data_IF_687352300061
#
_entry.id   IF_687352300061
#
_cell.length_a   1.000
_cell.length_b   1.000
_cell.length_c   1.000
_cell.angle_alpha   90.00
_cell.angle_beta   90.00
_cell.angle_gamma   90.00
#
_symmetry.space_group_name_H-M   'P 1'
#
loop_
_entity.id
_entity.type
_entity.pdbx_description
1 polymer ?
#
# COMPACT_ATOMS: atom_id res chain seq x y z
N UNK A 1 19.06 -19.96 90.30
CA UNK A 1 20.34 -20.53 88.67
C UNK A 1 20.18 -21.58 87.96
N UNK A 2 18.59 -22.94 88.12
CA UNK A 2 17.94 -23.51 87.42
C UNK A 2 17.10 -23.47 86.56
N UNK A 3 16.60 -22.05 86.01
CA UNK A 3 15.30 -21.54 85.34
C UNK A 3 15.58 -21.04 84.12
N UNK A 4 17.26 -20.57 83.71
CA UNK A 4 17.46 -20.04 82.53
C UNK A 4 17.99 -20.69 81.23
N UNK A 5 18.22 -21.88 81.97
CA UNK A 5 19.28 -23.27 80.92
C UNK A 5 18.22 -23.47 80.14
N UNK A 6 16.69 -23.40 80.23
CA UNK A 6 15.87 -24.20 79.65
C UNK A 6 15.11 -23.15 78.83
N UNK A 7 15.38 -22.21 78.65
CA UNK A 7 14.58 -20.99 77.66
C UNK A 7 15.70 -20.85 76.84
N UNK A 8 16.88 -21.50 76.98
CA UNK A 8 17.60 -21.14 75.51
C UNK A 8 17.57 -22.04 75.07
N UNK A 9 17.40 -23.60 75.32
CA UNK A 9 17.56 -24.82 74.67
C UNK A 9 15.77 -24.44 73.49
N UNK A 10 15.05 -23.81 73.94
CA UNK A 10 13.79 -23.93 73.13
C UNK A 10 13.78 -22.99 71.87
N UNK A 11 14.55 -22.19 72.08
CA UNK A 11 14.95 -20.80 70.60
C UNK A 11 15.84 -21.72 69.68
N UNK A 12 16.18 -22.76 69.67
CA UNK A 12 16.94 -23.34 68.53
C UNK A 12 15.98 -24.19 67.65
N UNK A 13 15.06 -24.72 67.84
CA UNK A 13 14.00 -25.71 67.20
C UNK A 13 13.40 -24.69 66.26
N UNK A 14 13.47 -23.26 65.95
CA UNK A 14 12.61 -22.63 64.94
C UNK A 14 13.42 -22.23 64.09
N UNK A 15 14.98 -22.45 63.76
CA UNK A 15 15.25 -22.68 62.62
C UNK A 15 14.87 -23.12 61.29
N UNK A 16 13.27 -23.32 60.90
CA UNK A 16 13.10 -23.95 59.68
C UNK A 16 13.97 -23.44 58.54
N UNK A 17 14.98 -24.25 58.21
CA UNK A 17 15.54 -23.35 57.21
C UNK A 17 15.11 -24.22 56.02
N UNK A 18 14.18 -23.13 55.29
CA UNK A 18 13.29 -23.35 54.11
C UNK A 18 14.30 -23.48 53.17
N UNK A 19 15.10 -24.65 53.13
CA UNK A 19 15.42 -24.87 51.48
C UNK A 19 15.26 -24.90 50.09
N UNK A 20 15.37 -23.01 50.13
CA UNK A 20 14.84 -23.11 48.60
C UNK A 20 15.40 -24.17 47.57
N UNK A 21 14.91 -25.16 46.82
CA UNK A 21 15.47 -26.04 46.06
C UNK A 21 15.54 -25.52 44.54
N UNK A 22 16.96 -25.07 44.41
CA UNK A 22 17.37 -24.58 43.01
C UNK A 22 17.13 -25.59 41.77
N UNK A 23 16.69 -25.66 40.88
CA UNK A 23 16.50 -25.92 39.69
C UNK A 23 17.51 -25.69 38.64
N UNK A 24 18.42 -26.57 37.95
CA UNK A 24 19.15 -26.14 37.27
C UNK A 24 19.17 -27.41 35.62
N UNK A 25 18.00 -26.89 35.06
CA UNK A 25 17.53 -27.86 34.03
C UNK A 25 18.36 -27.35 32.56
N UNK A 26 19.03 -27.96 31.72
CA UNK A 26 19.48 -27.85 30.54
C UNK A 26 18.86 -26.86 29.56
N UNK A 27 19.46 -25.46 29.19
CA UNK A 27 18.48 -24.67 28.16
C UNK A 27 18.34 -25.59 26.70
N UNK A 28 17.27 -25.93 26.27
CA UNK A 28 17.32 -26.75 25.35
C UNK A 28 17.79 -25.74 24.27
N UNK A 29 18.96 -25.61 23.46
CA UNK A 29 19.45 -24.86 21.97
C UNK A 29 18.36 -24.82 21.30
N UNK A 30 17.97 -23.91 20.58
CA UNK A 30 16.86 -23.69 19.38
C UNK A 30 17.31 -24.10 18.16
N UNK A 31 16.98 -24.29 16.84
CA UNK A 31 16.69 -24.66 16.09
C UNK A 31 17.87 -23.99 14.96
N UNK A 32 18.52 -24.44 14.32
CA UNK A 32 19.67 -24.09 13.70
C UNK A 32 19.01 -23.07 13.08
N UNK A 33 20.65 -21.81 12.38
CA UNK A 33 19.38 -20.37 11.66
C UNK A 33 19.76 -21.08 10.30
N UNK A 34 18.06 -20.90 10.29
CA UNK A 34 17.64 -21.30 8.86
C UNK A 34 17.11 -19.87 8.39
N UNK A 35 17.10 -19.27 7.05
CA UNK A 35 16.59 -18.27 6.87
C UNK A 35 15.18 -18.62 7.21
N UNK A 36 14.53 -17.31 7.34
CA UNK A 36 12.69 -17.38 7.98
C UNK A 36 11.96 -17.37 6.40
N UNK A 37 11.60 -18.99 6.24
CA UNK A 37 11.10 -18.89 4.99
C UNK A 37 9.50 -19.27 5.30
N UNK A 38 8.59 -18.01 4.60
CA UNK A 38 6.85 -18.61 5.16
C UNK A 38 6.18 -18.14 3.88
N UNK A 39 5.37 -18.41 3.39
CA UNK A 39 4.77 -18.27 2.18
C UNK A 39 3.24 -18.20 2.42
N UNK A 40 3.50 -16.32 1.77
CA UNK A 40 2.00 -15.19 2.11
C UNK A 40 1.01 -15.74 0.80
N UNK A 41 0.05 -15.56 1.12
CA UNK A 41 -1.09 -15.10 -0.05
C UNK A 41 -1.05 -14.33 0.01
N UNK A 42 -0.62 -13.84 -1.70
CA UNK A 42 -0.73 -12.81 -2.22
C UNK A 42 -2.22 -12.14 -2.25
N UNK A 43 -2.30 -10.84 -1.60
CA UNK A 43 -3.28 -9.85 -1.51
C UNK A 43 -3.67 -9.21 -3.56
N UNK A 44 -4.95 -8.71 -3.33
CA UNK A 44 -5.33 -8.21 -4.53
C UNK A 44 -6.03 -7.04 -3.92
N UNK A 45 -6.10 -5.74 -4.38
CA UNK A 45 -6.93 -4.68 -3.81
C UNK A 45 -7.21 -4.02 -5.73
N UNK A 46 -8.54 -4.07 -5.27
CA UNK A 46 -9.13 -3.52 -6.51
C UNK A 46 -9.32 -1.55 -6.20
N UNK A 47 -9.32 -1.15 -6.91
CA UNK A 47 -9.21 0.38 -7.07
C UNK A 47 -9.63 1.18 -8.20
N UNK A 48 -11.53 0.96 -8.04
CA UNK A 48 -12.32 1.90 -9.31
C UNK A 48 -11.56 3.30 -9.24
N UNK A 49 -11.08 4.08 -10.03
CA UNK A 49 -10.23 5.59 -10.15
C UNK A 49 -11.18 6.25 -10.71
N UNK A 50 -11.08 7.16 -10.95
CA UNK A 50 -12.12 8.41 -11.30
C UNK A 50 -11.54 9.26 -11.64
N UNK A 51 -11.35 10.17 -12.82
CA UNK A 51 -10.30 11.17 -12.94
C UNK A 51 -11.23 12.24 -13.33
N UNK A 52 -11.83 13.53 -12.66
CA UNK A 52 -12.10 14.57 -13.37
C UNK A 52 -11.92 15.29 -14.78
N UNK A 53 -12.76 15.33 -15.35
CA UNK A 53 -12.09 16.04 -17.00
C UNK A 53 -11.22 17.34 -16.62
N UNK A 54 -12.16 18.36 -15.69
CA UNK A 54 -11.17 19.41 -14.98
C UNK A 54 -9.83 19.35 -14.84
N UNK A 55 -9.44 18.26 -14.02
CA UNK A 55 -8.50 18.00 -13.74
C UNK A 55 -7.74 17.91 -15.12
N UNK A 56 -7.67 17.16 -16.38
CA UNK A 56 -7.14 16.86 -17.20
C UNK A 56 -6.95 18.39 -18.26
N UNK A 57 -7.78 19.19 -17.82
CA UNK A 57 -8.47 20.23 -18.43
C UNK A 57 -6.86 21.18 -17.96
N UNK A 58 -6.98 20.81 -16.74
CA UNK A 58 -5.85 21.86 -15.73
C UNK A 58 -4.44 21.16 -15.43
N UNK A 59 -4.17 20.29 -16.33
CA UNK A 59 -2.71 19.45 -16.69
C UNK A 59 -2.32 19.92 -18.35
N UNK A 60 -3.79 20.36 -19.04
CA UNK A 60 -3.43 20.32 -19.96
C UNK A 60 -2.94 22.12 -20.79
N UNK A 61 -3.72 22.80 -19.58
CA UNK A 61 -3.53 24.41 -19.82
C UNK A 61 -1.77 24.30 -19.33
N UNK A 62 -1.38 24.08 -18.18
CA UNK A 62 -0.19 23.61 -17.63
C UNK A 62 0.94 23.36 -18.77
N UNK A 63 0.13 22.47 -19.66
CA UNK A 63 1.33 21.91 -20.63
C UNK A 63 1.44 22.38 -21.73
N UNK A 64 0.28 22.89 -22.07
CA UNK A 64 0.17 23.83 -23.51
C UNK A 64 0.00 25.07 -23.18
N UNK A 65 0.51 25.59 -22.95
CA UNK A 65 1.33 27.17 -23.01
C UNK A 65 2.06 28.12 -23.86
N UNK A 66 0.99 29.17 -24.26
CA UNK A 66 1.95 29.91 -24.78
C UNK A 66 2.21 29.83 -26.46
N UNK A 67 3.59 29.86 -27.06
CA UNK A 67 3.17 28.87 -28.32
C UNK A 67 3.87 27.18 -28.23
N UNK A 68 2.34 27.13 -29.12
CA UNK A 68 2.76 25.37 -29.00
C UNK A 68 2.70 24.92 -30.45
N UNK A 69 3.45 25.36 -31.12
CA UNK A 69 4.03 24.88 -32.50
C UNK A 69 4.36 26.16 -33.54
N UNK A 70 5.77 25.51 -33.37
CA UNK A 70 6.57 26.22 -34.43
C UNK A 70 7.26 25.58 -35.56
N UNK A 71 6.93 25.93 -36.79
CA UNK A 71 7.67 25.74 -37.97
C UNK A 71 8.25 26.98 -38.57
N UNK A 72 9.42 26.65 -38.83
CA UNK A 72 10.29 27.55 -39.77
C UNK A 72 10.85 27.48 -40.81
N UNK A 73 10.12 26.11 -41.29
CA UNK A 73 10.83 25.67 -42.46
C UNK A 73 9.80 25.85 -43.90
N UNK A 74 10.14 27.26 -44.64
CA UNK A 74 9.27 27.19 -45.98
C UNK A 74 9.54 26.90 -47.00
N UNK A 75 10.33 25.81 -46.84
CA UNK A 75 11.14 24.97 -48.24
C UNK A 75 10.38 23.39 -48.35
N UNK A 76 9.96 22.62 -47.21
CA UNK A 76 9.70 21.68 -46.71
C UNK A 76 7.91 20.89 -47.31
N UNK A 77 7.19 22.31 -47.50
CA UNK A 77 5.90 22.21 -47.47
C UNK A 77 5.26 23.50 -47.80
N UNK A 78 6.62 24.69 -48.45
CA UNK A 78 6.04 25.99 -49.09
C UNK A 78 5.24 27.07 -47.39
N UNK A 79 5.34 26.75 -46.45
CA UNK A 79 4.52 27.56 -44.92
C UNK A 79 5.67 27.10 -44.00
N UNK A 80 5.57 28.51 -43.56
CA UNK A 80 5.90 28.60 -42.01
C UNK A 80 4.54 28.99 -41.16
N UNK A 81 4.89 28.44 -40.00
CA UNK A 81 3.86 28.50 -39.33
C UNK A 81 3.79 28.37 -37.46
N UNK A 82 3.28 30.03 -36.85
CA UNK A 82 3.67 29.75 -36.09
C UNK A 82 2.46 29.88 -35.07
N UNK A 83 1.87 28.46 -33.79
CA UNK A 83 0.61 28.42 -33.01
C UNK A 83 1.00 29.00 -31.84
N UNK A 84 -0.09 30.40 -31.10
CA UNK A 84 -0.09 30.27 -29.40
C UNK A 84 -1.74 30.44 -29.30
N UNK A 85 -1.45 29.16 -28.07
CA UNK A 85 -2.69 29.32 -27.48
C UNK A 85 -3.17 30.79 -26.58
N UNK A 86 -4.86 31.26 -27.12
CA UNK A 86 -4.73 32.61 -26.73
C UNK A 86 -5.57 32.84 -25.00
N UNK A 87 -6.05 31.79 -24.92
CA UNK A 87 -6.92 31.61 -23.33
C UNK A 87 -7.15 30.26 -23.03
N UNK A 88 -7.38 29.67 -22.31
CA UNK A 88 -7.32 28.28 -21.89
C UNK A 88 -8.19 27.48 -22.26
N UNK A 89 -7.78 26.11 -22.54
CA UNK A 89 -8.82 25.35 -23.38
C UNK A 89 -9.84 24.74 -21.84
N UNK A 90 -10.39 24.63 -22.94
CA UNK A 90 -11.93 23.90 -22.46
C UNK A 90 -11.79 22.50 -22.89
N UNK A 91 -12.56 21.32 -22.10
CA UNK A 91 -12.98 20.19 -21.82
C UNK A 91 -14.55 19.72 -21.06
N UNK A 92 -14.94 19.35 -22.38
CA UNK A 92 -16.29 18.82 -21.95
C UNK A 92 -17.01 17.39 -22.66
N UNK A 93 -17.41 16.19 -22.07
CA UNK A 93 -17.90 15.15 -22.06
C UNK A 93 -19.14 15.67 -23.69
N UNK A 94 -18.95 15.55 -24.77
CA UNK A 94 -20.29 15.21 -26.06
C UNK A 94 -20.16 13.95 -26.44
N UNK A 95 -21.24 12.92 -26.34
CA UNK A 95 -21.72 11.89 -27.46
C UNK A 95 -20.60 10.70 -26.97
N UNK A 96 -19.72 10.12 -25.60
CA UNK A 96 -18.92 9.62 -26.04
C UNK A 96 -17.43 10.30 -25.98
N UNK A 97 -17.33 11.18 -26.27
CA UNK A 97 -16.00 11.98 -26.66
C UNK A 97 -15.68 13.21 -25.86
N UNK A 98 -14.53 13.24 -26.10
CA UNK A 98 -13.96 14.94 -25.26
C UNK A 98 -14.04 15.64 -26.12
N UNK A 99 -14.84 16.77 -26.38
CA UNK A 99 -14.77 18.42 -27.25
C UNK A 99 -13.87 18.56 -26.33
N UNK A 100 -12.82 19.31 -27.07
CA UNK A 100 -12.07 20.11 -26.59
C UNK A 100 -12.24 21.51 -27.37
N UNK A 101 -12.24 22.80 -26.69
CA UNK A 101 -12.73 23.55 -27.26
C UNK A 101 -11.44 24.74 -26.83
N UNK A 102 -10.51 25.02 -28.25
CA UNK A 102 -8.95 25.62 -28.07
C UNK A 102 -8.91 26.52 -28.57
N UNK A 103 -8.62 27.97 -27.82
CA UNK A 103 -8.88 29.28 -28.70
C UNK A 103 -7.51 29.70 -28.79
N UNK A 104 -7.22 30.14 -29.99
CA UNK A 104 -5.81 30.49 -30.84
C UNK A 104 -5.70 31.33 -31.68
N UNK A 105 -3.93 32.19 -32.08
CA UNK A 105 -3.69 32.85 -32.88
C UNK A 105 -2.53 32.42 -33.37
N UNK A 106 -2.53 32.13 -34.69
CA UNK A 106 -1.81 31.38 -35.81
C UNK A 106 -1.38 32.58 -36.46
N UNK A 107 0.16 32.40 -36.83
CA UNK A 107 0.78 33.10 -37.52
C UNK A 107 1.37 32.09 -38.85
N UNK A 108 0.90 32.35 -39.77
CA UNK A 108 1.81 31.79 -41.31
C UNK A 108 1.85 32.52 -42.23
N UNK A 109 3.43 31.81 -43.28
CA UNK A 109 3.80 32.50 -44.09
C UNK A 109 3.59 31.56 -45.26
N UNK A 110 3.56 31.97 -46.48
CA UNK A 110 3.02 30.78 -47.23
C UNK A 110 3.69 31.28 -48.50
N UNK A 111 4.44 30.49 -49.28
CA UNK A 111 5.03 30.49 -50.81
C UNK A 111 4.02 29.92 -51.72
N UNK A 112 3.78 31.17 -52.97
CA UNK A 112 2.51 30.82 -53.39
C UNK A 112 3.28 31.03 -54.98
N UNK A 113 2.07 30.12 -56.15
CA UNK A 113 2.91 30.45 -57.41
C UNK A 113 3.83 29.31 -57.80
N UNK A 114 4.79 29.57 -58.69
CA UNK A 114 5.78 28.61 -60.14
C UNK A 114 6.91 29.56 -59.65
N UNK A 115 7.82 28.30 -59.23
CA UNK A 115 9.07 28.77 -59.52
C UNK A 115 9.48 28.86 -60.49
N UNK A 116 8.80 28.33 -61.61
CA UNK A 116 9.11 28.59 -63.30
C UNK A 116 9.40 29.86 -63.62
N UNK A 117 9.99 30.62 -64.07
CA UNK A 117 10.57 32.17 -64.31
C UNK A 117 10.49 33.08 -63.28
N UNK A 118 10.37 32.37 -61.71
CA UNK A 118 10.74 33.45 -60.75
C UNK A 118 9.33 33.83 -60.35
N UNK A 119 8.06 33.65 -60.59
CA UNK A 119 6.41 34.10 -60.13
C UNK A 119 6.31 33.50 -59.39
N UNK A 120 7.00 33.38 -57.86
CA UNK A 120 6.68 33.08 -57.06
C UNK A 120 6.60 34.31 -55.34
N UNK A 121 5.74 34.57 -54.92
CA UNK A 121 5.70 35.61 -54.05
C UNK A 121 5.41 34.91 -52.51
N UNK A 122 5.85 35.36 -51.53
CA UNK A 122 4.94 35.48 -49.96
C UNK A 122 4.33 36.13 -49.44
N UNK A 123 3.21 35.20 -48.21
CA UNK A 123 2.29 36.36 -48.28
C UNK A 123 2.11 35.55 -46.56
N UNK A 124 2.12 36.90 -45.59
CA UNK A 124 1.78 36.62 -44.43
C UNK A 124 0.55 36.87 -44.02
N UNK A 125 0.13 35.77 -43.17
CA UNK A 125 -1.37 35.81 -42.21
C UNK A 125 -1.57 35.52 -40.86
N UNK A 126 -2.20 36.62 -40.06
CA UNK A 126 -2.39 36.22 -38.93
C UNK A 126 -4.19 36.19 -38.63
N UNK A 127 -4.71 34.69 -37.80
CA UNK A 127 -5.68 34.53 -37.75
C UNK A 127 -6.05 34.12 -36.72
N UNK A 128 -7.39 34.26 -36.39
CA UNK A 128 -7.65 34.32 -34.25
C UNK A 128 -8.90 33.25 -34.65
N UNK A 129 -9.02 32.23 -33.75
CA UNK A 129 -9.90 31.45 -34.31
C UNK A 129 -10.13 30.65 -33.15
N UNK A 130 -11.03 29.74 -32.80
CA UNK A 130 -10.97 28.80 -31.71
C UNK A 130 -11.44 27.62 -32.72
N UNK A 131 -10.66 26.16 -32.53
CA UNK A 131 -10.78 24.95 -33.00
C UNK A 131 -11.45 24.66 -32.04
N UNK A 132 -12.56 23.87 -32.54
CA UNK A 132 -13.09 22.56 -31.73
C UNK A 132 -12.53 21.20 -32.32
N UNK A 133 -12.08 20.60 -31.41
CA UNK A 133 -11.75 19.13 -31.72
C UNK A 133 -13.11 18.02 -30.65
N UNK A 134 -13.08 16.84 -31.40
CA UNK A 134 -13.79 15.95 -31.01
C UNK A 134 -12.56 14.69 -31.15
N UNK A 135 -12.21 14.07 -29.45
CA UNK A 135 -11.35 13.34 -29.25
C UNK A 135 -11.92 11.80 -28.71
N UNK A 136 -11.64 10.67 -29.09
CA UNK A 136 -11.65 9.54 -28.99
C UNK A 136 -10.69 9.35 -28.09
N UNK A 137 -10.66 8.95 -26.66
CA UNK A 137 -9.69 8.42 -25.65
C UNK A 137 -9.51 7.02 -25.25
N UNK A 138 -8.54 6.48 -25.53
CA UNK A 138 -8.02 5.25 -25.12
C UNK A 138 -6.85 5.21 -23.86
N UNK A 139 -7.10 4.46 -23.08
CA UNK A 139 -5.96 4.10 -22.52
C UNK A 139 -5.21 3.09 -23.22
N UNK A 140 -3.45 3.19 -23.21
CA UNK A 140 -2.91 2.64 -23.81
C UNK A 140 -1.54 2.72 -22.73
N UNK A 141 -1.10 1.28 -22.67
CA UNK A 141 0.13 1.30 -21.74
C UNK A 141 0.92 2.09 -20.56
N UNK A 142 -0.43 2.42 -19.97
CA UNK A 142 -0.18 3.57 -18.62
C UNK A 142 -0.39 4.81 -18.72
N UNK A 143 -0.85 5.42 -20.49
CA UNK A 143 -0.52 6.56 -21.24
C UNK A 143 -2.22 6.76 -21.65
N UNK A 144 -2.71 7.46 -21.00
CA UNK A 144 -4.05 8.06 -21.92
C UNK A 144 -3.21 8.40 -23.57
N UNK A 145 -3.91 7.68 -24.37
CA UNK A 145 -3.81 8.85 -25.73
C UNK A 145 -5.54 9.01 -26.60
N UNK A 146 -5.85 9.98 -27.63
CA UNK A 146 -6.65 9.96 -27.94
C UNK A 146 -6.16 10.33 -29.06
N UNK A 147 -7.45 10.39 -30.30
CA UNK A 147 -7.02 10.19 -31.70
C UNK A 147 -8.46 11.74 -31.91
N UNK A 148 -7.73 12.77 -32.13
CA UNK A 148 -8.36 14.65 -32.01
C UNK A 148 -8.69 14.53 -33.81
N UNK A 149 -10.06 14.95 -33.82
CA UNK A 149 -10.90 15.45 -35.24
C UNK A 149 -10.94 16.77 -34.72
N UNK A 150 -10.72 17.60 -36.23
CA UNK A 150 -11.25 19.20 -35.63
C UNK A 150 -12.88 18.97 -36.44
N UNK A 151 -13.57 19.04 -35.54
CA UNK A 151 -15.12 19.34 -35.59
C UNK A 151 -15.26 20.58 -36.58
N UNK A 152 -14.79 22.04 -35.79
CA UNK A 152 -14.94 22.95 -36.82
C UNK A 152 -13.70 23.93 -36.29
N UNK A 153 -14.02 25.20 -36.82
CA UNK A 153 -12.89 26.05 -36.61
C UNK A 153 -14.04 27.41 -36.90
N UNK A 154 -14.02 28.16 -35.83
CA UNK A 154 -15.00 29.52 -35.68
C UNK A 154 -13.63 30.89 -35.94
N UNK A 155 -13.61 31.61 -36.94
CA UNK A 155 -12.97 32.48 -36.84
C UNK A 155 -13.70 33.52 -36.13
N UNK A 156 -12.60 34.55 -35.58
CA UNK A 156 -12.92 35.77 -35.31
C UNK A 156 -13.36 36.76 -35.68
N UNK A 157 -12.48 36.87 -36.61
CA UNK A 157 -12.10 37.50 -38.05
C UNK A 157 -12.02 36.66 -38.94
N UNK A 158 -12.67 36.97 -40.49
CA UNK A 158 -12.83 36.31 -41.48
C UNK A 158 -11.16 36.71 -42.02
N UNK A 159 -10.29 35.52 -42.71
CA UNK A 159 -9.33 35.69 -42.76
C UNK A 159 -8.94 36.55 -44.46
N UNK A 160 -8.18 37.97 -44.42
CA UNK A 160 -8.10 38.39 -45.74
C UNK A 160 -6.82 39.13 -45.65
N UNK A 161 -6.55 39.13 -46.79
CA UNK A 161 -5.06 40.09 -47.30
C UNK A 161 -5.43 41.44 -47.89
N UNK A 162 -4.64 42.47 -47.69
CA UNK A 162 -4.49 43.60 -48.46
C UNK A 162 -3.99 43.19 -49.71
N UNK A 163 -4.20 43.97 -50.61
CA UNK A 163 -4.16 43.76 -51.81
C UNK A 163 -4.74 45.00 -52.30
N UNK A 164 -3.61 45.94 -53.02
CA UNK A 164 -4.17 47.40 -53.40
C UNK A 164 -4.93 48.12 -52.34
N UNK A 165 -4.56 48.06 -50.73
CA UNK A 165 -5.70 48.74 -50.22
C UNK A 165 -7.30 48.05 -49.74
N UNK A 166 -7.57 47.05 -50.80
CA UNK A 166 -8.92 46.15 -50.52
C UNK A 166 -8.46 44.96 -49.63
N UNK A 167 -9.46 44.67 -48.36
CA UNK A 167 -8.88 43.53 -47.36
C UNK A 167 -10.12 42.49 -48.70
N UNK A 168 -8.81 41.21 -48.99
CA UNK A 168 -9.30 40.39 -50.07
C UNK A 168 -9.67 39.21 -49.15
N UNK A 169 -10.64 38.36 -49.03
CA UNK A 169 -10.99 36.92 -48.00
C UNK A 169 -9.94 36.23 -49.03
N UNK A 170 -9.07 35.45 -48.40
CA UNK A 170 -8.05 34.15 -48.59
C UNK A 170 -8.85 32.63 -48.21
N UNK A 171 -10.06 32.70 -47.73
CA UNK A 171 -10.53 31.53 -47.08
C UNK A 171 -10.05 30.20 -48.13
N UNK A 172 -10.60 30.28 -49.38
CA UNK A 172 -10.01 29.51 -50.82
C UNK A 172 -8.70 29.30 -50.77
N UNK A 173 -7.79 30.23 -50.32
CA UNK A 173 -6.61 29.93 -50.31
C UNK A 173 -5.62 29.02 -49.11
N UNK A 174 -6.69 29.09 -48.28
CA UNK A 174 -6.20 28.80 -46.73
C UNK A 174 -6.74 27.32 -46.80
N UNK A 175 -8.09 26.75 -47.11
CA UNK A 175 -8.10 25.55 -47.10
C UNK A 175 -7.01 24.50 -47.13
N UNK A 176 -6.50 24.11 -48.10
CA UNK A 176 -5.68 22.99 -48.88
C UNK A 176 -4.56 23.49 -47.19
N UNK A 177 -4.13 24.78 -46.83
CA UNK A 177 -3.00 24.74 -45.68
C UNK A 177 -4.26 24.40 -44.36
N UNK A 178 -5.06 24.38 -44.47
CA UNK A 178 -5.87 24.02 -43.09
C UNK A 178 -6.05 22.32 -43.25
N UNK A 179 -5.97 22.08 -44.29
CA UNK A 179 -5.95 20.13 -43.99
C UNK A 179 -4.92 20.05 -43.43
N UNK A 180 -3.04 20.37 -43.38
CA UNK A 180 -2.45 20.33 -43.03
C UNK A 180 -2.21 20.49 -41.70
N UNK A 181 -2.79 22.25 -41.32
CA UNK A 181 -2.67 22.52 -40.13
C UNK A 181 -3.61 21.75 -39.49
N UNK A 182 -5.01 21.26 -39.82
CA UNK A 182 -6.13 20.37 -38.88
C UNK A 182 -4.94 19.20 -38.19
N UNK A 183 -4.35 18.52 -39.30
CA UNK A 183 -3.50 17.25 -38.66
C UNK A 183 -2.59 18.06 -37.43
N UNK A 184 -1.89 19.04 -37.78
CA UNK A 184 -0.50 19.08 -37.04
C UNK A 184 -1.54 19.79 -36.22
N UNK A 185 -2.37 19.97 -35.82
CA UNK A 185 -3.14 20.58 -34.06
C UNK A 185 -3.51 19.73 -33.96
N UNK A 186 -4.09 18.68 -34.08
CA UNK A 186 -4.60 17.41 -33.68
C UNK A 186 -3.87 16.63 -33.24
N UNK A 187 -2.35 16.40 -33.78
CA UNK A 187 -1.52 15.17 -33.58
C UNK A 187 -0.72 16.12 -32.43
N UNK A 188 -0.80 17.86 -32.20
CA UNK A 188 0.20 18.39 -31.00
C UNK A 188 -1.10 18.24 -29.57
N UNK A 189 -2.37 18.17 -30.35
CA UNK A 189 -3.34 17.92 -29.18
C UNK A 189 -3.06 16.50 -28.58
N UNK A 190 -3.11 15.76 -29.12
CA UNK A 190 -3.16 14.04 -28.90
C UNK A 190 -1.37 13.99 -28.09
N UNK A 191 -0.46 14.37 -28.83
CA UNK A 191 0.91 14.58 -28.08
C UNK A 191 1.04 14.90 -26.84
N UNK A 192 0.43 16.08 -26.48
CA UNK A 192 0.30 16.61 -25.24
C UNK A 192 -0.67 16.07 -24.35
N UNK A 193 -1.65 15.88 -24.34
CA UNK A 193 -2.58 14.69 -23.52
C UNK A 193 -1.44 13.73 -23.65
N UNK A 194 -0.96 12.63 -24.15
CA UNK A 194 -0.42 11.33 -23.96
C UNK A 194 0.91 11.88 -23.00
N UNK A 195 1.37 13.23 -23.40
CA UNK A 195 2.54 13.90 -22.01
C UNK A 195 2.33 13.79 -20.84
N UNK A 196 0.55 14.82 -20.64
CA UNK A 196 0.42 15.31 -19.28
C UNK A 196 -0.41 14.22 -18.43
N UNK A 197 -0.54 12.83 -19.28
CA UNK A 197 -1.16 12.06 -19.01
C UNK A 197 -0.77 10.35 -18.93
N UNK A 198 0.31 10.63 -18.58
CA UNK A 198 1.46 8.90 -18.23
C UNK A 198 1.11 9.11 -16.26
N UNK A 199 -0.20 8.39 -15.99
CA UNK A 199 -0.26 7.80 -15.00
C UNK A 199 0.82 6.16 -14.38
N UNK A 200 1.59 6.12 -15.19
CA UNK A 200 3.16 5.52 -14.65
C UNK A 200 3.86 6.01 -12.98
N UNK A 201 4.37 7.20 -13.63
CA UNK A 201 4.67 8.39 -12.46
C UNK A 201 4.66 8.34 -11.54
N UNK A 202 3.19 8.92 -11.50
CA UNK A 202 2.22 9.08 -10.39
C UNK A 202 1.67 8.12 -9.44
N UNK A 203 1.47 6.54 -10.31
CA UNK A 203 0.94 5.39 -9.22
C UNK A 203 2.79 4.82 -8.99
N UNK A 204 3.18 4.93 -9.65
CA UNK A 204 4.38 4.82 -8.58
C UNK A 204 5.42 5.52 -7.61
N UNK A 205 4.81 6.70 -7.38
CA UNK A 205 5.05 7.65 -6.26
C UNK A 205 3.80 7.07 -5.42
N UNK A 206 2.94 7.12 -5.62
CA UNK A 206 1.48 6.42 -5.12
C UNK A 206 1.86 5.35 -3.97
N UNK A 207 2.83 4.37 -4.96
CA UNK A 207 2.95 3.07 -4.35
C UNK A 207 4.51 3.09 -3.16
N UNK A 208 5.01 4.02 -3.42
CA UNK A 208 6.19 4.49 -2.94
C UNK A 208 6.06 4.47 -1.76
N UNK A 209 4.92 5.62 -1.39
CA UNK A 209 4.14 6.54 -0.48
C UNK A 209 3.34 5.32 0.58
N UNK A 210 2.45 4.86 -0.29
CA UNK A 210 1.67 3.35 0.35
C UNK A 210 2.44 2.43 1.40
N UNK A 211 3.74 2.31 0.31
CA UNK A 211 4.80 1.27 0.78
C UNK A 211 5.82 1.42 2.10
N UNK A 212 5.39 2.81 2.77
CA UNK A 212 6.55 3.36 3.92
C UNK A 212 5.71 2.57 5.00
N UNK A 213 6.46 1.74 5.93
CA UNK A 213 5.75 1.63 7.25
C UNK A 213 5.05 2.35 7.81
N UNK A 214 4.40 2.02 8.90
CA UNK A 214 3.30 2.60 9.41
C UNK A 214 2.89 2.17 10.32
N UNK A 215 3.01 2.51 11.92
CA UNK A 215 2.47 2.37 13.37
C UNK A 215 0.81 1.97 13.32
N UNK A 216 0.67 0.66 14.30
CA UNK A 216 -0.62 0.48 13.77
C UNK A 216 -1.36 0.21 15.15
N UNK A 217 -0.19 0.10 15.78
CA UNK A 217 -0.35 -0.14 17.60
C UNK A 217 0.59 0.49 18.27
N UNK A 218 0.34 1.16 19.04
CA UNK A 218 1.48 2.24 20.07
C UNK A 218 1.67 0.88 20.90
N UNK A 219 0.33 0.21 21.13
CA UNK A 219 0.92 -0.57 22.68
C UNK A 219 2.15 -1.55 22.22
N UNK A 220 2.14 -2.46 21.38
CA UNK A 220 2.45 -3.62 20.89
C UNK A 220 3.77 -3.42 19.56
N UNK A 221 4.53 -2.06 19.21
CA UNK A 221 4.84 -1.26 18.30
C UNK A 221 4.55 -2.11 16.75
N UNK A 222 3.41 -2.23 16.81
CA UNK A 222 3.30 -2.88 15.23
C UNK A 222 3.25 -2.31 14.42
N UNK A 223 3.94 -2.78 13.22
CA UNK A 223 4.20 -1.99 12.26
C UNK A 223 3.41 -2.23 10.73
N UNK A 224 2.87 -1.36 9.96
CA UNK A 224 2.27 -2.67 8.92
C UNK A 224 3.15 -2.12 7.75
N UNK A 225 3.05 -2.70 6.51
CA UNK A 225 3.81 -2.10 5.61
C UNK A 225 3.28 -3.34 4.75
N UNK A 226 3.25 -2.74 3.52
CA UNK A 226 2.44 -2.82 1.69
C UNK A 226 3.72 -2.86 0.83
N UNK A 227 3.99 -4.43 0.11
CA UNK A 227 5.19 -4.59 -1.03
C UNK A 227 4.41 -4.78 -1.92
N UNK A 228 3.77 -3.55 -2.76
CA UNK A 228 3.77 -3.96 -4.36
C UNK A 228 4.46 -5.11 -4.93
N UNK A 229 3.84 -5.79 -6.03
CA UNK A 229 4.36 -6.66 -6.93
C UNK A 229 4.11 -6.13 -8.55
N UNK A 230 2.84 -6.14 -8.72
CA UNK A 230 2.09 -5.67 -10.02
C UNK A 230 0.93 -5.29 -9.64
N UNK A 231 0.37 -4.02 -10.60
CA UNK A 231 -0.70 -3.34 -10.87
C UNK A 231 -1.02 -3.63 -12.06
N UNK A 232 -2.53 -3.32 -12.22
CA UNK A 232 -3.18 -3.89 -13.51
C UNK A 232 -4.20 -2.70 -13.50
N UNK A 233 -4.61 -2.82 -14.69
CA UNK A 233 -5.54 -1.60 -15.33
C UNK A 233 -6.07 -1.97 -16.70
N UNK A 234 -7.76 -1.65 -16.01
CA UNK A 234 -8.67 -1.23 -17.37
C UNK A 234 -8.62 -0.50 -18.40
N UNK A 235 -9.16 -0.57 -19.71
CA UNK A 235 -9.30 0.55 -20.70
C UNK A 235 -10.52 1.54 -19.51
N UNK A 236 -9.94 3.00 -19.97
CA UNK A 236 -10.38 3.97 -20.00
C UNK A 236 -11.42 3.77 -20.32
N UNK A 237 -13.30 4.78 -20.32
CA UNK A 237 -13.90 4.79 -19.79
C UNK A 237 -14.50 5.94 -19.47
N UNK A 238 -15.24 6.45 -20.93
CA UNK A 238 -15.84 8.10 -20.11
C UNK A 238 -17.33 7.96 -19.96
N UNK A 239 -17.28 8.94 -18.95
CA UNK A 239 -18.92 9.41 -18.41
C UNK A 239 -18.78 10.22 -18.54
N UNK A 240 -19.77 11.21 -18.05
CA UNK A 240 -20.01 12.65 -17.56
C UNK A 240 -19.31 13.25 -16.79
N UNK A 241 -18.67 13.74 -17.82
CA UNK A 241 -17.45 15.05 -16.94
C UNK A 241 -16.72 13.79 -16.25
N UNK A 242 -16.25 12.61 -16.45
CA UNK A 242 -15.02 12.37 -15.45
C UNK A 242 -14.55 10.57 -16.72
N UNK A 243 -13.62 10.46 -16.26
CA UNK A 243 -12.99 9.30 -16.96
C UNK A 243 -12.84 8.11 -15.85
N UNK A 244 -13.32 7.24 -16.03
CA UNK A 244 -13.45 5.99 -15.21
C UNK A 244 -12.28 4.77 -15.70
N UNK A 245 -11.76 4.06 -14.50
CA UNK A 245 -11.07 2.77 -14.88
C UNK A 245 -10.88 1.74 -13.70
N UNK A 246 -10.28 0.42 -13.92
CA UNK A 246 -10.19 0.48 -12.54
C UNK A 246 -8.69 -0.23 -12.41
N UNK A 247 -8.35 0.07 -11.29
CA UNK A 247 -7.10 -0.46 -11.02
C UNK A 247 -7.09 -1.20 -10.04
N UNK A 248 -6.01 -2.58 -10.13
CA UNK A 248 -5.99 -3.39 -9.53
C UNK A 248 -4.20 -3.67 -8.66
N UNK A 249 -4.29 -4.00 -7.59
CA UNK A 249 -2.75 -4.08 -7.07
C UNK A 249 -2.70 -5.37 -6.28
N UNK A 250 -1.64 -5.80 -7.08
CA UNK A 250 -1.32 -7.32 -6.33
C UNK A 250 -0.31 -7.00 -5.51
N UNK A 251 -0.43 -7.73 -4.15
CA UNK A 251 0.94 -7.23 -3.31
C UNK A 251 0.94 -7.80 -2.15
N UNK A 252 2.02 -8.00 -1.40
CA UNK A 252 2.37 -8.61 0.10
C UNK A 252 2.07 -7.87 0.89
N UNK A 253 1.17 -8.04 2.17
CA UNK A 253 0.74 -7.33 3.25
C UNK A 253 1.67 -7.91 4.22
N UNK A 254 1.95 -7.42 5.18
CA UNK A 254 3.13 -7.44 6.22
C UNK A 254 2.68 -6.41 7.44
N UNK A 255 2.44 -7.44 8.75
CA UNK A 255 2.13 -6.60 9.95
C UNK A 255 3.82 -7.21 11.03
N UNK A 256 4.46 -6.20 11.14
CA UNK A 256 6.03 -6.73 12.43
C UNK A 256 5.62 -6.11 13.55
N UNK A 257 5.82 -6.52 14.59
CA UNK A 257 5.90 -6.50 16.43
C UNK A 257 7.46 -6.09 16.56
N UNK A 258 7.15 -5.05 17.04
CA UNK A 258 8.42 -4.31 18.58
C UNK A 258 9.89 -3.63 16.99
N UNK A 259 9.88 -4.00 16.30
CA UNK A 259 11.04 -3.34 15.11
C UNK A 259 10.31 -2.92 13.91
N UNK A 260 10.10 -1.16 13.67
CA UNK A 260 10.33 -0.80 12.35
C UNK A 260 10.46 -1.22 11.15
N UNK A 261 10.10 -2.09 10.16
CA UNK A 261 10.59 -2.75 9.24
C UNK A 261 10.96 -1.29 8.41
N UNK A 262 12.27 -1.80 7.02
CA UNK A 262 12.81 -1.15 6.20
C UNK A 262 11.74 -0.88 5.33
N UNK A 263 11.65 0.19 4.40
CA UNK A 263 11.17 0.21 3.12
C UNK A 263 11.88 -0.10 2.08
N UNK A 264 11.57 -1.04 1.49
CA UNK A 264 12.53 -1.71 0.10
C UNK A 264 11.59 -1.37 -0.96
N UNK A 265 10.67 -0.57 -0.95
CA UNK A 265 10.31 -0.33 -2.22
C UNK A 265 11.22 -0.23 -3.67
N UNK A 266 10.93 -1.10 -4.33
CA UNK A 266 11.67 -0.99 -5.90
C UNK A 266 11.04 -0.74 -7.51
N UNK A 267 11.27 0.80 -7.59
CA UNK A 267 10.16 1.07 -8.47
C UNK A 267 10.47 0.21 -9.72
N UNK A 268 11.50 -0.18 -9.94
CA UNK A 268 11.78 -1.17 -11.54
C UNK A 268 11.53 -2.30 -11.06
N UNK A 269 10.90 -3.16 -10.46
CA UNK A 269 10.78 -4.30 -9.92
C UNK A 269 8.88 -4.54 -10.05
N UNK A 270 7.96 -3.41 -10.18
CA UNK A 270 6.35 -3.14 -10.07
C UNK A 270 6.28 -3.54 -11.78
N UNK A 271 5.51 -4.86 -11.86
CA UNK A 271 4.94 -4.98 -12.95
C UNK A 271 3.67 -4.20 -13.56
N UNK A 272 3.52 -3.70 -14.34
CA UNK A 272 2.07 -2.90 -15.40
C UNK A 272 1.52 -4.00 -16.06
N UNK A 273 0.73 -4.07 -15.92
CA UNK A 273 -0.24 -5.12 -16.93
C UNK A 273 -1.71 -4.38 -17.29
N UNK A 274 -2.41 -4.31 -18.60
CA UNK A 274 -3.23 -4.07 -19.07
C UNK A 274 -4.17 -5.22 -19.03
N UNK A 275 -5.59 -4.90 -18.54
CA UNK A 275 -6.16 -6.65 -18.50
C UNK A 275 -7.53 -5.93 -18.81
N UNK A 276 -8.34 -6.92 -19.36
CA UNK A 276 -10.08 -6.57 -19.93
C UNK A 276 -10.83 -6.10 -18.58
N UNK A 277 -10.43 -7.14 -17.47
CA UNK A 277 -11.16 -7.03 -15.99
C UNK A 277 -10.40 -7.15 -15.13
N UNK A 278 -11.01 -6.37 -13.63
CA UNK A 278 -10.18 -6.45 -12.43
C UNK A 278 -10.64 -7.40 -11.80
N UNK A 279 -10.98 -8.05 -10.35
CA UNK A 279 -11.83 -8.70 -9.97
C UNK A 279 -12.32 -7.54 -8.85
N UNK A 280 -13.62 -7.62 -8.73
CA UNK A 280 -14.55 -6.51 -8.38
C UNK A 280 -14.20 -6.24 -6.63
N UNK A 281 -13.62 -7.83 -5.69
CA UNK A 281 -13.31 -7.28 -3.98
C UNK A 281 -12.03 -7.45 -3.90
N UNK A 282 -11.89 -6.16 -3.14
CA UNK A 282 -10.25 -6.42 -2.01
C UNK A 282 -10.62 -7.94 -1.56
N UNK A 283 -9.26 -8.54 -1.62
CA UNK A 283 -9.08 -9.85 -0.78
C UNK A 283 -7.79 -9.27 -0.08
N UNK A 284 -7.08 -8.74 1.07
CA UNK A 284 -6.14 -8.41 1.84
C UNK A 284 -5.72 -10.26 2.72
N UNK A 285 -4.99 -10.48 2.41
CA UNK A 285 -4.04 -11.72 3.40
C UNK A 285 -2.85 -10.72 4.01
N UNK A 286 -2.42 -10.73 4.80
CA UNK A 286 -1.71 -9.47 6.01
C UNK A 286 -1.11 -10.84 7.00
N UNK A 287 0.31 -11.40 6.61
CA UNK A 287 0.94 -11.47 7.80
C UNK A 287 1.56 -11.00 8.95
N UNK A 288 1.00 -11.16 9.79
CA UNK A 288 1.93 -10.60 11.39
C UNK A 288 2.65 -11.29 11.47
N UNK A 289 4.03 -10.66 11.39
CA UNK A 289 4.72 -11.38 12.28
C UNK A 289 5.82 -10.99 13.53
N UNK A 290 6.27 -11.80 14.31
CA UNK A 290 6.32 -11.62 15.33
C UNK A 290 7.38 -12.27 15.61
N UNK A 291 8.60 -11.66 15.93
CA UNK A 291 9.83 -12.33 16.20
C UNK A 291 10.13 -12.95 17.84
N UNK A 292 10.56 -13.93 18.40
CA UNK A 292 10.91 -14.81 19.82
C UNK A 292 11.14 -13.29 20.92
N UNK A 293 12.10 -12.56 20.40
CA UNK A 293 12.50 -11.51 20.96
C UNK A 293 11.34 -11.05 21.19
N UNK A 294 10.65 -9.97 20.46
CA UNK A 294 9.80 -9.06 20.77
C UNK A 294 8.40 -9.95 21.22
N UNK A 295 7.97 -11.22 21.24
CA UNK A 295 7.01 -12.14 21.96
C UNK A 295 7.48 -12.48 23.40
N UNK A 296 8.64 -12.90 23.29
CA UNK A 296 9.67 -12.96 24.99
C UNK A 296 8.89 -11.64 25.46
N UNK A 297 9.40 -10.53 25.36
CA UNK A 297 9.42 -9.25 26.12
C UNK A 297 7.72 -8.86 26.39
N UNK A 298 6.46 -9.17 25.46
CA UNK A 298 5.04 -8.99 25.18
C UNK A 298 5.03 -9.66 26.40
N UNK A 299 4.91 -11.35 26.04
CA UNK A 299 4.36 -12.65 27.52
C UNK A 299 5.53 -11.91 28.85
N UNK A 300 6.69 -11.65 28.64
CA UNK A 300 7.20 -11.58 30.17
C UNK A 300 6.41 -10.90 31.06
N UNK A 301 5.89 -9.36 30.27
CA UNK A 301 5.76 -8.43 30.84
C UNK A 301 4.01 -8.93 31.45
N UNK A 302 3.47 -9.72 30.58
CA UNK A 302 2.12 -9.86 31.02
C UNK A 302 2.18 -10.95 32.33
N UNK A 303 3.34 -12.02 32.08
CA UNK A 303 3.27 -12.94 33.54
C UNK A 303 4.31 -12.88 34.46
N UNK A 304 5.15 -11.89 34.01
CA UNK A 304 6.42 -11.34 35.48
C UNK A 304 5.10 -11.29 36.59
N UNK A 305 5.54 -11.38 38.02
CA UNK A 305 4.88 -11.93 39.08
C UNK A 305 3.60 -12.67 38.91
N UNK A 306 3.52 -13.20 38.38
CA UNK A 306 1.88 -14.04 38.51
C UNK A 306 2.58 -15.25 39.37
N UNK A 307 1.39 -15.68 40.26
CA UNK A 307 1.68 -16.85 41.15
C UNK A 307 0.77 -18.04 40.83
N UNK A 308 1.41 -19.31 40.40
CA UNK A 308 0.57 -20.59 39.98
C UNK A 308 1.31 -21.21 41.36
N UNK A 309 -0.07 -21.93 42.23
CA UNK A 309 0.05 -22.45 43.20
C UNK A 309 -0.84 -23.97 43.29
N UNK A 310 -0.45 -24.68 43.86
CA UNK A 310 -0.95 -26.21 44.15
C UNK A 310 -0.39 -26.78 45.42
N UNK A 311 -1.26 -26.67 46.83
CA UNK A 311 -1.64 -26.74 48.10
C UNK A 311 -0.91 -25.94 48.56
N UNK A 312 -0.03 -26.29 49.73
CA UNK A 312 1.18 -25.32 49.85
C UNK A 312 2.56 -25.27 49.25
N UNK A 313 2.55 -25.46 48.36
CA UNK A 313 3.63 -25.29 47.33
C UNK A 313 3.30 -23.85 45.84
N UNK A 314 3.74 -23.35 46.01
CA UNK A 314 3.58 -22.40 44.90
C UNK A 314 4.98 -21.85 43.60
N UNK A 315 5.19 -21.04 42.68
CA UNK A 315 5.75 -20.88 41.96
C UNK A 315 5.32 -19.07 41.46
N UNK A 316 6.39 -17.97 41.27
CA UNK A 316 6.01 -16.98 41.16
C UNK A 316 7.04 -16.40 39.88
N UNK A 317 6.32 -16.44 38.87
CA UNK A 317 7.24 -15.73 37.52
C UNK A 317 7.98 -14.74 37.58
N UNK A 318 9.11 -15.02 37.24
CA UNK A 318 10.33 -13.48 36.94
C UNK A 318 10.39 -13.48 35.76
N UNK A 319 10.45 -14.47 34.38
CA UNK A 319 10.81 -14.21 33.26
C UNK A 319 10.09 -15.46 32.44
N UNK A 320 9.74 -14.65 31.08
CA UNK A 320 9.39 -15.71 29.67
C UNK A 320 10.42 -15.65 28.71
N UNK A 321 10.90 -16.34 28.26
CA UNK A 321 11.75 -16.61 26.96
C UNK A 321 10.97 -17.44 26.06
N UNK A 322 10.86 -17.60 24.83
CA UNK A 322 10.26 -17.76 24.04
C UNK A 322 11.88 -18.05 22.84
N UNK A 323 11.38 -18.99 22.53
CA UNK A 323 11.95 -19.80 20.77
C UNK A 323 11.55 -20.97 20.41
N UNK A 324 11.47 -21.18 19.23
CA UNK A 324 11.24 -22.71 18.28
C UNK A 324 12.62 -23.52 18.58
N UNK A 325 11.56 -25.12 18.75
CA UNK A 325 12.56 -26.32 18.32
C UNK A 325 11.75 -27.19 18.11
N UNK A 326 12.20 -27.87 17.13
CA UNK A 326 11.47 -28.87 16.19
C UNK A 326 10.08 -28.52 15.77
N UNK A 327 9.59 -27.51 15.63
CA UNK A 327 8.39 -27.57 14.76
C UNK A 327 7.76 -27.10 16.14
N UNK A 328 8.22 -27.02 17.13
CA UNK A 328 7.07 -26.43 18.81
C UNK A 328 8.01 -25.04 19.48
N UNK A 329 6.71 -24.51 20.04
CA UNK A 329 7.69 -23.45 20.73
C UNK A 329 8.19 -23.81 22.36
N UNK A 330 9.32 -23.37 22.72
CA UNK A 330 9.64 -23.78 23.68
C UNK A 330 9.69 -22.45 24.49
N UNK A 331 8.92 -22.66 25.60
CA UNK A 331 8.70 -21.75 26.95
C UNK A 331 9.44 -21.82 27.75
N UNK A 332 10.55 -21.07 28.09
CA UNK A 332 11.26 -21.17 29.12
C UNK A 332 10.85 -19.84 30.65
N UNK A 333 10.50 -20.62 31.54
CA UNK A 333 9.84 -20.08 32.81
C UNK A 333 10.78 -19.98 33.71
N UNK A 334 11.39 -18.79 33.83
CA UNK A 334 12.57 -18.71 35.29
C UNK A 334 11.14 -18.21 36.32
N UNK A 335 11.65 -18.60 37.49
CA UNK A 335 10.64 -18.29 38.45
C UNK A 335 11.53 -18.51 39.90
N UNK A 336 10.61 -18.31 41.01
CA UNK A 336 11.02 -18.47 42.65
C UNK A 336 9.77 -18.83 43.14
N UNK A 337 10.10 -19.39 44.64
CA UNK A 337 9.04 -19.61 45.66
C UNK A 337 9.56 -20.82 45.94
N UNK A 338 8.58 -21.58 46.14
CA UNK A 338 8.91 -23.10 46.65
C UNK A 338 10.20 -23.91 45.63
N UNK A 339 9.91 -23.22 44.50
CA UNK A 339 11.44 -23.67 43.99
C UNK A 339 12.13 -22.53 43.06
N UNK A 340 12.93 -22.47 43.24
CA UNK A 340 13.99 -21.64 42.16
C UNK A 340 14.97 -21.69 41.62
N UNK A 341 14.73 -21.28 39.74
CA UNK A 341 15.69 -21.44 38.70
C UNK A 341 14.37 -21.72 37.34
N UNK A 342 15.31 -22.19 36.53
CA UNK A 342 14.28 -22.24 35.35
C UNK A 342 13.61 -23.37 34.94
N UNK A 343 12.72 -23.60 34.60
CA UNK A 343 11.47 -25.00 33.35
C UNK A 343 11.46 -24.66 32.45
N UNK A 344 11.36 -25.53 31.50
CA UNK A 344 11.34 -25.83 29.97
C UNK A 344 9.94 -26.50 30.13
N UNK A 345 9.09 -25.75 29.19
CA UNK A 345 7.86 -26.51 28.49
C UNK A 345 7.82 -26.78 26.82
N UNK A 346 7.30 -27.16 26.20
CA UNK A 346 7.26 -27.18 24.85
C UNK A 346 5.79 -26.91 24.61
N UNK A 347 5.16 -26.71 23.31
CA UNK A 347 3.88 -26.21 22.93
C UNK A 347 3.42 -26.10 21.55
N UNK A 348 2.50 -26.50 21.10
CA UNK A 348 2.16 -26.11 19.57
C UNK A 348 1.35 -25.23 19.51
N UNK A 349 1.06 -23.67 19.34
CA UNK A 349 0.34 -22.76 19.40
C UNK A 349 -1.21 -23.17 17.74
N UNK A 350 -2.07 -23.05 18.63
CA UNK A 350 -3.13 -23.29 17.33
C UNK A 350 -3.82 -22.05 18.04
N UNK A 351 -5.10 -22.28 17.49
CA UNK A 351 -5.82 -20.96 16.97
C UNK A 351 -7.62 -21.39 17.32
N UNK A 352 -8.69 -21.01 17.85
CA UNK A 352 -10.14 -21.87 18.11
C UNK A 352 -10.79 -20.61 17.19
N UNK A 353 -11.22 -20.47 16.26
CA UNK A 353 -11.69 -19.53 15.32
C UNK A 353 -13.67 -19.16 16.13
N UNK A 354 -14.33 -20.31 16.97
CA UNK A 354 -15.17 -20.59 17.46
C UNK A 354 -14.92 -19.46 18.89
N UNK A 355 -14.10 -19.60 19.52
CA UNK A 355 -14.00 -18.39 20.72
C UNK A 355 -12.92 -17.48 20.63
N UNK A 356 -11.86 -16.95 19.54
CA UNK A 356 -11.39 -16.30 18.99
C UNK A 356 -10.08 -16.10 19.63
N UNK A 357 -9.54 -17.45 20.31
CA UNK A 357 -8.29 -17.61 21.25
C UNK A 357 -7.31 -18.33 20.12
N UNK A 358 -6.32 -17.92 20.61
CA UNK A 358 -5.09 -18.64 20.51
C UNK A 358 -4.52 -18.91 21.85
N UNK A 359 -4.12 -20.39 21.74
CA UNK A 359 -3.54 -21.24 23.18
C UNK A 359 -2.78 -22.46 22.84
N UNK A 360 -2.15 -22.90 23.50
CA UNK A 360 -1.22 -24.19 22.89
C UNK A 360 -1.45 -25.78 23.21
N UNK A 361 -1.53 -26.50 22.11
CA UNK A 361 -2.23 -27.67 22.09
C UNK A 361 -0.11 -28.85 22.21
N UNK A 362 -0.71 -29.72 23.35
CA UNK A 362 0.18 -30.33 23.55
C UNK A 362 1.17 -29.69 24.62
N UNK A 363 0.78 -29.22 25.72
CA UNK A 363 2.23 -28.70 26.10
C UNK A 363 2.52 -29.76 27.19
N UNK A 364 3.80 -29.67 27.38
CA UNK A 364 4.41 -30.34 28.27
C UNK A 364 5.46 -29.80 28.53
N UNK A 365 6.52 -30.39 29.69
CA UNK A 365 7.57 -30.55 30.57
C UNK A 365 8.72 -30.70 29.36
N UNK A 366 9.95 -30.11 28.61
CA UNK A 366 11.27 -30.93 27.93
C UNK A 366 11.94 -32.34 28.75
N UNK A 367 12.38 -32.63 28.19
CA UNK A 367 12.33 -34.27 28.55
C UNK A 367 13.18 -34.00 30.01
N UNK A 368 14.66 -33.04 29.47
CA UNK A 368 15.11 -32.79 30.65
C UNK A 368 15.07 -32.09 31.48
N UNK A 369 14.38 -30.87 31.54
CA UNK A 369 13.58 -30.34 32.46
C UNK A 369 12.57 -31.95 33.61
N UNK A 370 11.83 -32.41 32.69
CA UNK A 370 10.96 -33.72 33.21
C UNK A 370 11.95 -34.36 34.19
N UNK A 371 12.91 -35.00 34.17
CA UNK A 371 13.93 -35.74 34.44
C UNK A 371 14.67 -34.87 35.90
N UNK A 372 14.99 -33.43 35.57
CA UNK A 372 15.22 -33.01 36.70
C UNK A 372 14.18 -32.62 37.96
N UNK A 373 12.85 -32.87 37.09
CA UNK A 373 11.68 -32.46 38.43
C UNK A 373 11.56 -33.84 38.73
N UNK A 374 11.58 -34.68 38.61
CA UNK A 374 11.44 -36.50 39.23
C UNK A 374 12.09 -36.46 39.85
N UNK A 375 13.26 -35.66 40.09
CA UNK A 375 14.23 -36.01 41.58
C UNK A 375 14.06 -34.68 42.57
N UNK A 376 13.91 -33.64 42.45
CA UNK A 376 13.75 -32.31 42.84
C UNK A 376 12.59 -31.55 43.40
N UNK A 377 11.53 -31.93 42.21
CA UNK A 377 10.28 -31.17 42.27
C UNK A 377 8.85 -32.12 41.78
N UNK A 378 9.09 -33.33 41.94
CA UNK A 378 7.72 -34.04 41.72
C UNK A 378 6.54 -33.72 41.72
N UNK A 379 6.22 -33.07 42.68
CA UNK A 379 4.92 -32.37 43.13
C UNK A 379 4.66 -31.12 41.79
N UNK A 380 5.90 -30.36 41.10
CA UNK A 380 5.46 -30.09 39.49
C UNK A 380 4.81 -31.09 38.55
N UNK A 381 5.05 -31.97 38.54
CA UNK A 381 4.85 -33.47 37.58
C UNK A 381 3.16 -33.91 37.99
N UNK A 382 2.67 -33.59 39.20
CA UNK A 382 1.30 -33.71 38.77
C UNK A 382 0.36 -32.83 38.10
N UNK A 383 0.36 -32.29 37.31
CA UNK A 383 -0.26 -31.63 36.16
C UNK A 383 -0.61 -30.76 36.81
N UNK A 384 -0.75 -30.26 38.08
CA UNK A 384 -1.54 -29.11 38.37
C UNK A 384 -1.37 -27.97 37.81
N UNK A 385 0.21 -27.36 38.46
CA UNK A 385 0.74 -25.93 37.67
C UNK A 385 0.93 -26.08 36.50
N UNK A 386 1.05 -27.29 35.77
CA UNK A 386 0.89 -27.32 34.22
C UNK A 386 0.03 -26.94 33.59
N UNK A 387 -1.09 -27.58 33.85
CA UNK A 387 -2.77 -27.09 33.70
C UNK A 387 -2.92 -25.86 33.79
N UNK A 388 -2.66 -25.72 35.23
CA UNK A 388 -2.89 -23.16 35.36
C UNK A 388 -2.36 -22.81 34.61
N UNK A 389 -0.42 -23.15 34.03
CA UNK A 389 0.01 -22.70 33.26
C UNK A 389 -0.52 -22.68 32.09
N UNK A 390 -1.17 -23.81 31.42
CA UNK A 390 -1.72 -23.84 29.94
C UNK A 390 -3.16 -23.07 29.93
N UNK A 391 -3.92 -22.84 30.98
CA UNK A 391 -5.07 -22.17 31.19
C UNK A 391 -4.42 -20.84 30.71
N UNK A 392 -3.92 -20.16 31.97
CA UNK A 392 -3.16 -18.85 31.51
C UNK A 392 -2.51 -18.75 30.21
N UNK A 393 -2.46 -19.34 29.31
CA UNK A 393 -1.25 -19.49 28.09
C UNK A 393 -2.43 -19.07 26.70
N UNK A 394 -3.59 -19.34 27.46
CA UNK A 394 -5.13 -18.80 26.41
C UNK A 394 -5.01 -17.27 26.32
N UNK A 395 -4.72 -16.98 24.91
CA UNK A 395 -4.75 -15.59 24.62
C UNK A 395 -6.41 -15.07 23.55
N UNK A 396 -7.20 -14.22 24.05
CA UNK A 396 -8.53 -13.98 23.44
C UNK A 396 -7.45 -12.83 22.32
N UNK A 397 -8.05 -13.09 21.08
CA UNK A 397 -7.74 -11.88 19.97
C UNK A 397 -8.82 -11.64 19.56
N UNK A 398 -9.47 -11.13 20.38
CA UNK A 398 -10.94 -10.64 19.99
C UNK A 398 -10.88 -8.98 19.63
N UNK A 399 -10.12 -8.26 21.14
CA UNK A 399 -10.16 -6.94 21.12
C UNK A 399 -8.87 -6.53 20.17
N UNK A 400 -7.97 -6.88 19.96
CA UNK A 400 -6.83 -7.19 19.09
C UNK A 400 -7.43 -7.17 17.45
N UNK A 401 -8.26 -8.02 17.52
CA UNK A 401 -8.45 -7.97 15.54
C UNK A 401 -9.92 -6.89 15.56
N UNK A 402 -10.11 -6.41 16.75
CA UNK A 402 -11.59 -4.81 16.38
C UNK A 402 -10.31 -3.84 16.37
N UNK A 403 -9.19 -3.61 17.72
CA UNK A 403 -8.28 -2.67 17.41
C UNK A 403 -8.30 -2.39 16.23
N UNK A 404 -7.61 -3.45 15.29
CA UNK A 404 -6.85 -3.48 14.35
C UNK A 404 -7.64 -3.16 12.93
N UNK A 405 -8.99 -3.80 13.18
CA UNK A 405 -9.90 -2.79 12.27
C UNK A 405 -10.06 -1.34 12.64
N UNK A 406 -10.50 -1.06 13.29
CA UNK A 406 -10.53 0.43 13.96
C UNK A 406 -9.65 1.09 13.33
N UNK A 407 -8.01 0.54 13.28
CA UNK A 407 -7.23 1.47 13.13
C UNK A 407 -6.80 0.79 11.29
N UNK A 408 -7.29 0.55 10.47
CA UNK A 408 -7.54 0.49 9.32
C UNK A 408 -8.97 1.37 8.63
N UNK A 409 -9.80 1.90 9.69
CA UNK A 409 -10.77 2.61 8.83
C UNK A 409 -10.69 4.06 8.17
N UNK A 410 -9.71 4.87 9.28
CA UNK A 410 -9.33 6.04 9.16
C UNK A 410 -8.55 5.76 7.40
N UNK A 411 -7.96 4.94 7.27
CA UNK A 411 -7.17 4.89 5.71
C UNK A 411 -8.32 4.50 4.42
N UNK A 412 -9.91 4.15 4.97
CA UNK A 412 -10.61 4.23 4.30
C UNK A 412 -11.77 4.90 4.18
N UNK A 413 -11.95 6.41 4.83
CA UNK A 413 -12.38 7.36 4.98
C UNK A 413 -12.05 8.50 4.35
N UNK A 414 -12.08 8.22 3.16
CA UNK A 414 -11.16 10.20 2.75
C UNK A 414 -10.10 10.34 2.36
N UNK A 415 -9.48 9.11 2.80
CA UNK A 415 -7.70 9.35 3.10
C UNK A 415 -6.98 9.86 2.08
N UNK A 416 -6.39 10.89 2.30
CA UNK A 416 -5.68 11.30 1.34
C UNK A 416 -4.21 11.16 1.39
N UNK A 417 -3.50 10.02 0.67
CA UNK A 417 -2.12 9.71 0.55
C UNK A 417 -1.10 10.95 0.04
N UNK A 418 -1.79 11.59 -0.96
CA UNK A 418 -1.06 12.84 -1.61
C UNK A 418 -1.81 13.75 -1.85
N UNK A 419 -1.69 15.24 -1.93
CA UNK A 419 -2.55 16.44 -2.39
C UNK A 419 -3.40 15.69 -4.07
N UNK A 420 -5.33 15.78 -3.87
CA UNK A 420 -5.67 15.53 -4.80
C UNK A 420 -6.03 13.94 -5.09
N UNK A 421 -5.79 13.06 -4.50
CA UNK A 421 -5.97 11.74 -4.28
C UNK A 421 -6.43 11.53 -3.07
N UNK A 422 -8.06 11.15 -3.32
CA UNK A 422 -8.75 10.62 -2.05
C UNK A 422 -9.30 8.97 -2.11
N UNK A 423 -8.79 8.09 -1.00
CA UNK A 423 -9.28 6.90 -1.01
C UNK A 423 -10.77 7.14 -0.22
N UNK A 424 -11.32 6.04 -0.17
CA UNK A 424 -13.05 5.79 0.65
C UNK A 424 -12.90 4.26 0.24
N UNK A 425 -13.78 3.65 0.97
CA UNK A 425 -13.63 1.99 1.66
C UNK A 425 -14.49 1.71 2.48
N UNK A 426 -14.90 0.34 2.12
CA UNK A 426 -15.37 -0.31 3.01
C UNK A 426 -14.95 -1.67 3.69
N UNK A 427 -14.70 -2.05 5.18
CA UNK A 427 -14.01 -2.93 5.54
C UNK A 427 -14.79 -4.38 6.11
N UNK A 428 -15.39 -5.54 5.14
CA UNK A 428 -16.44 -5.98 5.53
C UNK A 428 -16.30 -7.05 6.35
N UNK A 429 -15.16 -8.06 6.56
CA UNK A 429 -14.44 -9.13 7.03
C UNK A 429 -13.13 -8.12 7.38
N UNK A 430 -12.80 -9.04 8.81
CA UNK A 430 -11.26 -8.65 9.33
C UNK A 430 -11.12 -10.20 10.52
N UNK A 431 -10.41 -11.11 10.04
CA UNK A 431 -10.74 -12.88 10.92
C UNK A 431 -9.19 -13.08 10.30
N UNK A 432 -8.82 -13.95 11.75
CA UNK A 432 -7.63 -14.62 12.13
C UNK A 432 -7.69 -15.64 11.20
N UNK A 433 -6.84 -16.24 10.38
CA UNK A 433 -7.18 -17.89 9.84
C UNK A 433 -6.18 -18.67 10.36
N UNK A 434 -4.94 -18.44 10.81
CA UNK A 434 -4.54 -19.51 11.39
C UNK A 434 -2.88 -18.64 12.19
N UNK A 435 -2.31 -19.52 13.14
CA UNK A 435 -0.98 -19.01 13.64
C UNK A 435 0.03 -20.46 12.80
N UNK A 436 1.52 -20.22 12.30
CA UNK A 436 2.49 -21.01 11.55
C UNK A 436 3.88 -20.72 12.88
N UNK A 437 4.48 -21.58 12.71
CA UNK A 437 5.76 -21.60 13.89
C UNK A 437 6.80 -21.75 12.66
N UNK A 438 7.95 -20.23 12.61
CA UNK A 438 9.62 -20.65 11.80
C UNK A 438 10.30 -20.43 13.00
N UNK A 439 11.55 -20.71 12.33
CA UNK A 439 12.93 -20.66 13.07
C UNK A 439 13.18 -19.28 14.02
N UNK A 440 12.53 -18.20 13.55
CA UNK A 440 13.07 -17.04 13.91
C UNK A 440 11.55 -16.09 14.61
N UNK A 441 10.22 -16.51 13.91
CA UNK A 441 9.36 -16.07 14.47
C UNK A 441 7.82 -16.96 14.34
N UNK A 442 6.91 -16.81 14.94
CA UNK A 442 5.49 -16.94 15.19
C UNK A 442 5.01 -16.21 13.84
N UNK A 443 4.29 -16.38 13.09
CA UNK A 443 3.55 -15.22 11.94
C UNK A 443 2.25 -15.81 12.20
N UNK A 444 1.28 -15.20 12.04
CA UNK A 444 -0.27 -15.13 12.28
C UNK A 444 -0.76 -14.55 10.94
N UNK A 445 -1.58 -15.41 10.06
CA UNK A 445 -2.08 -14.97 9.18
C UNK A 445 -4.35 -14.41 9.05
N UNK A 446 -4.05 -13.20 8.70
CA UNK A 446 -5.28 -12.14 8.98
C UNK A 446 -5.55 -12.01 7.71
N UNK A 447 -7.24 -12.34 7.20
CA UNK A 447 -8.05 -12.08 6.03
C UNK A 447 -8.88 -10.96 6.14
N UNK A 448 -8.38 -10.02 5.63
CA UNK A 448 -9.34 -8.92 5.34
C UNK A 448 -10.46 -8.82 3.83
N UNK A 449 -11.34 -8.16 4.17
CA UNK A 449 -11.87 -8.18 2.66
C UNK A 449 -12.84 -6.88 2.67
N UNK A 450 -12.77 -6.54 1.52
CA UNK A 450 -13.93 -5.26 1.28
C UNK A 450 -13.98 -4.61 0.28
N UNK A 451 -14.30 -3.24 0.13
CA UNK A 451 -14.37 -2.81 -1.25
C UNK A 451 -13.54 -0.84 -1.25
N UNK A 452 -12.89 -1.15 -2.11
CA UNK A 452 -12.20 0.69 -1.78
C UNK A 452 -12.25 1.12 -3.44
N UNK A 453 -12.44 2.11 -3.13
CA UNK A 453 -12.57 3.05 -4.16
C UNK A 453 -11.63 4.73 -4.46
N UNK A 454 -10.89 4.78 -5.47
CA UNK A 454 -9.96 6.07 -5.66
C UNK A 454 -10.16 7.55 -6.40
N UNK A 455 -10.46 8.95 -5.80
CA UNK A 455 -10.87 9.38 -6.62
C UNK A 455 -9.83 10.82 -7.11
N UNK A 456 -9.28 11.00 -8.22
CA UNK A 456 -8.32 12.04 -8.53
C UNK A 456 -8.72 13.25 -9.05
N UNK A 457 -9.00 14.47 -7.97
CA UNK A 457 -9.37 15.52 -8.09
C UNK A 457 -8.79 16.56 -6.90
N UNK A 458 -8.06 17.86 -8.04
CA UNK A 458 -7.72 18.93 -7.50
C UNK A 458 -6.01 18.92 -7.05
N UNK A 459 -5.44 17.98 -7.64
CA UNK A 459 -4.00 17.76 -7.87
C UNK A 459 -3.11 19.31 -7.87
N UNK A 460 -3.68 20.53 -8.46
CA UNK A 460 -3.02 22.08 -8.95
C UNK A 460 -2.30 22.11 -7.51
#
# INVERSE_FOLDING_TARGET
>A
MKSISIILLFSILFSSCSTNQKIESLKPLPSNDVPMVFKTKTSFVNMPLEISLKEIESQLNKTLNGQIYDDTNLEDDKTEMKIWKTAPIKLIEKDGKIQSVLPLKIWAKFKYGTDFMGLNDTREVNLNGTIILLSDVKLSNWKMTTNSKIEDFMWIESPTILVAGKKIPITYIINPTLSIFKSTVSRKIDEAIEKSCDFKPYVLDVLNTMSLPFLTSEQYQTWFKLIPVEVYVTDAVLGKNKINMDLGLKCNMQTMVGVKPNNSFERNAIQFKTVAKVPEKVTANIAAISTYDSASKIISSNFQGKEFASGSKKIVVQKVELWQKDGKIIIALDMTGSINGSIYLSGIPNYNAATKEIYFNQMDYVLNTKGMLTKTANWLLQGIILKKIQENCRYSIKENLEEGKKSLLPYLNNYSPMKGVFVNGTLNEFEFEKVEVTDKAMIAFIIATGKMNVKIDGMD
#
